data_IF_802439415279
#
_entry.id   IF_802439415279
#
_cell.length_a   1.000
_cell.length_b   1.000
_cell.length_c   1.000
_cell.angle_alpha   90.00
_cell.angle_beta   90.00
_cell.angle_gamma   90.00
#
_symmetry.space_group_name_H-M   'P 1'
#
loop_
_entity.id
_entity.type
_entity.pdbx_description
1 polymer ?
#
# COMPACT_ATOMS: atom_id res chain seq x y z
N UNK A 1 20.42 11.54 -51.28
CA UNK A 1 20.31 11.13 -50.15
C UNK A 1 19.26 12.27 -49.72
N UNK A 2 18.01 11.98 -49.41
CA UNK A 2 16.80 12.80 -49.03
C UNK A 2 17.12 13.42 -47.14
N UNK A 3 17.29 14.55 -47.64
CA UNK A 3 16.88 15.20 -46.12
C UNK A 3 15.71 14.76 -45.12
N UNK A 4 16.41 13.98 -44.04
CA UNK A 4 14.95 13.75 -43.52
C UNK A 4 14.18 14.46 -43.04
N UNK A 5 12.79 15.07 -42.91
CA UNK A 5 12.35 16.35 -42.00
C UNK A 5 12.39 15.91 -40.53
N UNK A 6 13.11 17.34 -40.13
CA UNK A 6 13.59 17.19 -38.52
C UNK A 6 12.42 17.39 -37.78
N UNK A 7 12.06 16.64 -36.79
CA UNK A 7 11.12 16.82 -35.80
C UNK A 7 11.27 17.96 -35.26
N UNK A 8 10.53 19.60 -35.24
CA UNK A 8 10.44 20.20 -34.09
C UNK A 8 10.99 19.74 -32.88
N UNK A 9 11.93 20.86 -32.13
CA UNK A 9 11.98 20.46 -30.79
C UNK A 9 11.36 20.67 -29.80
N UNK A 10 10.29 21.70 -30.13
CA UNK A 10 9.32 21.21 -28.95
C UNK A 10 8.91 19.71 -28.85
N UNK A 11 8.52 19.51 -29.88
CA UNK A 11 8.01 18.06 -29.63
C UNK A 11 8.90 16.87 -29.65
N UNK A 12 10.02 16.72 -29.56
CA UNK A 12 11.26 16.48 -28.68
C UNK A 12 11.48 16.48 -26.97
N UNK A 13 11.00 18.02 -26.44
CA UNK A 13 11.11 17.78 -25.37
C UNK A 13 9.70 17.11 -24.53
N UNK A 14 8.33 17.59 -25.34
CA UNK A 14 7.15 16.86 -24.78
C UNK A 14 7.58 14.96 -24.94
N UNK A 15 7.75 14.19 -25.96
CA UNK A 15 8.53 13.06 -26.40
C UNK A 15 9.49 12.64 -24.68
N UNK A 16 9.93 13.40 -24.86
CA UNK A 16 10.76 13.41 -23.99
C UNK A 16 10.39 13.12 -22.04
N UNK A 17 9.48 13.97 -21.90
CA UNK A 17 8.58 14.10 -20.95
C UNK A 17 8.11 13.46 -20.53
N UNK A 18 6.84 12.98 -21.61
CA UNK A 18 5.94 11.50 -21.77
C UNK A 18 7.29 10.51 -21.38
N UNK A 19 7.91 9.86 -21.97
CA UNK A 19 8.87 8.81 -21.81
C UNK A 19 9.12 8.89 -20.40
N UNK A 20 9.56 10.27 -19.49
CA UNK A 20 10.35 10.00 -18.27
C UNK A 20 8.70 9.79 -17.19
N UNK A 21 8.12 10.60 -17.27
CA UNK A 21 6.62 10.10 -16.73
C UNK A 21 6.10 8.69 -16.64
N UNK A 22 6.26 7.90 -17.92
CA UNK A 22 5.64 6.41 -18.44
C UNK A 22 6.96 5.81 -17.62
N UNK A 23 8.04 6.15 -17.69
CA UNK A 23 9.42 5.54 -16.51
C UNK A 23 9.26 5.55 -14.83
N UNK A 24 9.00 7.23 -14.52
CA UNK A 24 8.60 7.11 -13.27
C UNK A 24 7.31 6.36 -12.54
N UNK A 25 6.34 6.37 -13.74
CA UNK A 25 5.04 5.06 -13.38
C UNK A 25 5.64 3.87 -13.11
N UNK A 26 6.34 3.75 -14.22
CA UNK A 26 6.66 2.39 -14.02
C UNK A 26 8.10 1.91 -13.15
N UNK A 27 8.32 2.44 -12.67
CA UNK A 27 9.33 2.21 -11.40
C UNK A 27 8.61 2.94 -9.79
N UNK A 28 7.47 3.36 -9.79
CA UNK A 28 7.11 3.63 -8.30
C UNK A 28 6.41 2.75 -7.57
N UNK A 29 6.37 1.40 -8.60
CA UNK A 29 5.80 0.22 -7.47
C UNK A 29 7.37 -0.61 -6.62
N UNK A 30 7.47 -0.18 -5.75
CA UNK A 30 7.18 -1.01 -4.29
C UNK A 30 8.08 -0.30 -2.65
N UNK A 31 8.71 0.67 -2.88
CA UNK A 31 9.89 0.89 -1.66
C UNK A 31 10.06 1.90 -1.05
N UNK A 32 9.51 2.11 0.09
CA UNK A 32 9.79 3.25 0.95
C UNK A 32 8.63 4.19 1.05
N UNK A 33 7.09 3.96 1.02
CA UNK A 33 6.36 4.63 2.09
C UNK A 33 6.83 5.03 3.40
N UNK A 34 7.00 4.01 4.11
CA UNK A 34 6.99 4.13 5.81
C UNK A 34 7.61 5.54 5.91
N UNK A 35 8.85 5.93 5.87
CA UNK A 35 9.43 7.11 5.95
C UNK A 35 8.33 8.23 5.88
N UNK A 36 7.94 7.98 4.90
CA UNK A 36 7.10 9.49 4.66
C UNK A 36 5.81 9.55 5.81
N UNK A 37 5.51 8.20 5.78
CA UNK A 37 4.28 8.27 7.21
C UNK A 37 4.59 8.42 8.50
N UNK A 38 5.82 7.88 9.00
CA UNK A 38 6.41 8.15 10.48
C UNK A 38 6.80 9.43 10.51
N UNK A 39 6.98 10.35 9.49
CA UNK A 39 7.79 11.47 9.46
C UNK A 39 6.27 12.90 9.17
N UNK A 40 4.91 12.72 9.91
CA UNK A 40 4.15 13.62 9.89
C UNK A 40 4.70 15.03 10.38
N UNK A 41 5.14 16.15 9.17
CA UNK A 41 5.82 17.34 9.72
C UNK A 41 4.91 18.66 10.97
N UNK A 42 5.05 18.74 11.36
CA UNK A 42 4.20 19.70 12.70
C UNK A 42 3.52 20.92 11.59
N UNK A 43 2.08 20.48 11.74
CA UNK A 43 0.54 21.32 11.05
C UNK A 43 1.31 22.93 11.11
N UNK A 44 1.81 23.36 10.33
CA UNK A 44 2.19 24.89 10.26
C UNK A 44 0.86 25.47 10.01
N UNK A 45 0.80 26.72 11.38
CA UNK A 45 -0.94 27.56 10.89
C UNK A 45 -0.64 28.40 9.81
N UNK A 46 -2.32 28.10 9.23
CA UNK A 46 -2.36 28.96 8.23
C UNK A 46 -2.67 30.71 8.34
N UNK A 47 -1.04 31.13 8.20
CA UNK A 47 -1.10 32.56 7.74
C UNK A 47 -1.84 32.69 6.69
N UNK A 48 -2.38 33.82 6.45
CA UNK A 48 -3.98 34.77 5.57
C UNK A 48 -2.10 35.40 4.80
N UNK A 49 -2.78 35.91 3.65
CA UNK A 49 -2.27 36.48 2.82
C UNK A 49 -1.36 37.81 2.80
N UNK A 50 -0.02 37.87 2.66
CA UNK A 50 0.31 39.24 1.88
C UNK A 50 1.48 39.28 1.35
N UNK A 51 2.03 39.17 -0.28
CA UNK A 51 2.97 40.42 -0.53
C UNK A 51 4.60 40.35 -0.82
N UNK A 52 4.79 40.78 -1.85
CA UNK A 52 6.06 41.31 -2.40
C UNK A 52 6.80 40.08 -2.76
N UNK A 53 6.92 39.83 -4.38
CA UNK A 53 8.23 39.91 -5.26
C UNK A 53 8.90 40.92 -5.09
N UNK A 54 10.71 40.49 -4.70
CA UNK A 54 11.37 41.29 -4.94
C UNK A 54 12.53 40.15 -5.46
N UNK A 55 12.99 40.32 -6.72
CA UNK A 55 14.40 39.75 -7.24
C UNK A 55 15.31 40.77 -7.03
N UNK A 56 16.23 40.24 -6.41
CA UNK A 56 18.08 40.79 -6.73
C UNK A 56 18.78 40.91 -7.71
N UNK A 57 18.73 42.59 -8.14
CA UNK A 57 19.66 42.73 -9.58
C UNK A 57 21.21 42.12 -8.84
N UNK A 58 21.81 41.24 -10.43
CA UNK A 58 23.21 41.38 -10.14
C UNK A 58 23.80 41.97 -11.06
N UNK A 59 25.29 42.42 -10.70
CA UNK A 59 26.19 43.98 -11.15
C UNK A 59 26.79 42.81 -12.12
N UNK A 60 26.99 43.56 -13.64
CA UNK A 60 28.02 43.82 -14.92
C UNK A 60 29.28 43.90 -14.48
N UNK A 61 29.88 43.04 -14.72
CA UNK A 61 31.30 43.65 -14.40
C UNK A 61 32.08 43.61 -16.14
N UNK A 62 32.26 44.62 -16.73
CA UNK A 62 33.00 44.39 -17.84
C UNK A 62 34.48 44.26 -17.26
N UNK A 63 35.05 43.45 -17.83
CA UNK A 63 36.73 42.99 -17.29
C UNK A 63 37.20 42.40 -19.09
N UNK A 64 37.75 43.30 -19.62
CA UNK A 64 38.64 43.58 -21.02
C UNK A 64 40.50 42.80 -19.97
N UNK A 65 40.76 41.49 -20.68
CA UNK A 65 42.35 40.92 -20.10
C UNK A 65 42.57 40.68 -21.94
N UNK A 66 43.60 40.96 -22.46
CA UNK A 66 43.77 40.70 -23.73
C UNK A 66 45.60 39.87 -22.96
N UNK A 67 45.43 38.58 -23.50
CA UNK A 67 46.51 37.86 -22.53
C UNK A 67 46.75 36.65 -23.52
N UNK A 68 47.12 36.69 -25.13
CA UNK A 68 47.66 36.26 -25.62
C UNK A 68 49.22 34.67 -25.15
N UNK A 69 47.87 33.79 -24.83
CA UNK A 69 49.02 32.64 -23.88
C UNK A 69 48.30 31.20 -24.56
N UNK A 70 49.07 30.59 -25.46
CA UNK A 70 49.08 29.30 -26.63
C UNK A 70 48.53 27.83 -25.60
N UNK A 71 47.45 28.16 -24.34
CA UNK A 71 46.82 26.81 -24.27
C UNK A 71 45.69 26.30 -24.90
N UNK A 72 46.47 24.93 -25.10
CA UNK A 72 46.01 24.11 -26.23
C UNK A 72 43.59 24.52 -25.71
N UNK A 73 43.11 24.32 -26.76
CA UNK A 73 41.55 24.75 -26.17
C UNK A 73 41.00 23.71 -25.42
N UNK A 74 40.72 23.79 -24.16
CA UNK A 74 40.46 22.88 -23.14
C UNK A 74 39.00 22.24 -23.31
N UNK A 75 38.43 21.53 -24.52
CA UNK A 75 37.22 20.63 -24.83
C UNK A 75 36.42 21.34 -23.94
N UNK A 76 35.70 22.41 -23.33
CA UNK A 76 34.98 22.30 -22.56
C UNK A 76 33.76 21.34 -22.89
N UNK A 77 33.64 20.44 -22.15
CA UNK A 77 32.74 19.23 -22.28
C UNK A 77 31.36 19.93 -21.71
N UNK A 78 30.82 19.57 -22.84
CA UNK A 78 29.19 19.88 -22.56
C UNK A 78 28.29 19.77 -21.71
N UNK A 79 27.89 20.38 -21.09
CA UNK A 79 27.05 20.13 -19.39
C UNK A 79 26.79 18.74 -19.92
N UNK A 80 27.20 18.01 -19.48
CA UNK A 80 26.28 16.33 -19.12
C UNK A 80 24.66 16.78 -18.50
N UNK A 81 23.90 16.46 -19.76
CA UNK A 81 22.50 16.88 -18.48
C UNK A 81 22.18 15.69 -17.79
N UNK A 82 22.67 16.06 -16.74
CA UNK A 82 22.91 15.28 -15.62
C UNK A 82 21.25 14.26 -15.55
N UNK A 83 21.45 13.33 -15.51
CA UNK A 83 20.23 12.25 -16.18
C UNK A 83 19.52 12.92 -15.24
N UNK A 84 18.44 13.04 -16.07
CA UNK A 84 16.90 13.26 -15.24
C UNK A 84 16.30 12.25 -14.45
N UNK A 85 17.27 11.07 -14.36
CA UNK A 85 16.70 9.77 -13.11
C UNK A 85 16.34 10.43 -12.01
N UNK A 86 15.17 10.88 -11.66
CA UNK A 86 15.03 10.66 -9.99
C UNK A 86 15.81 10.20 -9.31
N UNK A 87 16.22 11.05 -8.62
CA UNK A 87 17.12 10.82 -7.52
C UNK A 87 16.45 10.15 -6.38
N UNK A 88 16.75 8.71 -6.49
CA UNK A 88 16.34 8.35 -4.86
C UNK A 88 17.61 8.26 -4.13
N UNK A 89 16.84 8.61 -2.96
CA UNK A 89 15.15 8.65 -2.17
C UNK A 89 15.26 9.88 -2.95
N UNK A 90 13.65 10.17 -3.02
CA UNK A 90 13.03 10.99 -3.45
C UNK A 90 12.83 12.37 -2.71
N UNK A 91 13.18 13.25 -2.82
CA UNK A 91 13.21 14.40 -1.80
C UNK A 91 12.03 14.78 -1.34
N UNK A 92 11.43 15.03 -0.32
CA UNK A 92 9.75 15.88 0.21
C UNK A 92 9.85 16.66 -0.85
N UNK A 93 10.47 17.66 -1.45
CA UNK A 93 9.79 18.18 -2.28
C UNK A 93 9.43 18.03 -4.19
N UNK A 94 9.96 16.53 -4.31
CA UNK A 94 9.49 15.95 -5.52
C UNK A 94 8.32 15.17 -5.33
N UNK A 95 7.59 14.98 -4.43
CA UNK A 95 6.93 14.33 -4.23
C UNK A 95 5.57 15.24 -3.66
N UNK A 96 4.96 15.13 -5.18
CA UNK A 96 3.20 15.91 -4.98
C UNK A 96 2.78 15.71 -3.76
N UNK A 97 2.33 16.70 -3.35
CA UNK A 97 1.65 16.60 -1.72
C UNK A 97 -0.28 16.45 -2.45
N UNK A 98 -0.72 15.26 -2.35
CA UNK A 98 -1.98 15.37 -2.94
C UNK A 98 -3.11 16.74 -2.23
N UNK A 99 -3.20 17.44 -3.06
CA UNK A 99 -4.91 18.55 -2.24
C UNK A 99 -5.36 17.66 -1.31
N UNK A 100 -5.91 16.61 -1.79
CA UNK A 100 -6.95 15.67 -0.81
C UNK A 100 -6.41 14.66 -0.04
N UNK A 101 -6.62 14.57 1.46
CA UNK A 101 -6.60 13.95 2.31
C UNK A 101 -6.55 12.38 1.67
N UNK A 102 -6.43 11.59 2.73
CA UNK A 102 -6.85 10.23 2.47
C UNK A 102 -8.88 10.25 3.68
N UNK A 103 -8.84 10.71 4.49
CA UNK A 103 -10.11 11.50 4.93
C UNK A 103 -11.52 12.07 3.93
N UNK A 104 -10.34 13.06 3.56
CA UNK A 104 -11.30 13.60 2.23
C UNK A 104 -12.16 12.83 1.28
N UNK A 105 -10.90 11.72 0.38
CA UNK A 105 -11.10 10.70 -0.29
C UNK A 105 -11.98 9.66 -0.17
N UNK A 106 -11.88 9.23 1.21
CA UNK A 106 -13.03 8.23 1.91
C UNK A 106 -14.14 8.90 2.18
N UNK A 107 -14.69 10.27 2.73
CA UNK A 107 -15.75 11.12 2.40
C UNK A 107 -16.50 10.94 1.48
N UNK A 108 -15.69 11.20 0.48
CA UNK A 108 -16.77 11.31 -1.28
C UNK A 108 -16.76 9.58 -1.23
N UNK A 109 -16.23 8.88 -1.13
CA UNK A 109 -16.45 7.01 -1.65
C UNK A 109 -17.72 6.99 -0.41
N UNK A 110 -17.60 7.04 0.67
CA UNK A 110 -19.43 7.08 2.01
C UNK A 110 -20.22 7.42 1.10
N UNK A 111 -20.45 9.13 0.97
CA UNK A 111 -21.21 9.63 0.23
C UNK A 111 -21.78 8.69 -0.82
N UNK A 112 -21.05 8.33 -1.89
CA UNK A 112 -21.22 8.09 -2.72
C UNK A 112 -21.76 6.60 -2.70
N UNK A 113 -21.30 5.72 -2.05
CA UNK A 113 -21.77 4.27 -1.36
C UNK A 113 -23.40 4.69 -0.90
N UNK A 114 -23.62 5.33 -0.16
CA UNK A 114 -24.33 5.96 0.24
C UNK A 114 -26.06 6.37 -0.66
N UNK A 115 -25.37 7.21 -1.71
CA UNK A 115 -25.93 7.47 -2.99
C UNK A 115 -26.28 5.91 -3.32
N UNK A 116 -25.34 5.52 -3.96
CA UNK A 116 -25.88 4.36 -4.81
C UNK A 116 -26.32 3.12 -3.89
N UNK A 117 -26.28 3.10 -2.58
CA UNK A 117 -27.13 2.31 -1.73
C UNK A 117 -27.80 2.77 -0.52
N UNK A 118 -28.45 4.14 -0.70
CA UNK A 118 -29.58 4.53 0.48
C UNK A 118 -29.72 3.10 1.54
N UNK A 119 -29.51 3.38 2.80
CA UNK A 119 -28.98 1.84 3.68
C UNK A 119 -31.22 2.22 3.73
N UNK A 120 -31.45 0.86 4.01
CA UNK A 120 -32.51 0.73 4.23
C UNK A 120 -33.17 1.20 5.64
N UNK A 121 -32.76 2.28 5.81
CA UNK A 121 -33.19 2.35 7.25
C UNK A 121 -34.40 1.79 7.69
N UNK A 122 -34.91 1.30 8.63
CA UNK A 122 -36.02 1.44 9.17
C UNK A 122 -37.00 2.29 9.70
N UNK A 123 -38.01 1.98 8.83
CA UNK A 123 -38.99 3.40 8.35
C UNK A 123 -39.65 3.97 9.96
N UNK A 124 -38.98 2.94 11.59
CA UNK A 124 -39.87 3.47 12.60
C UNK A 124 -39.28 4.93 12.73
N UNK A 125 -38.17 5.44 12.45
CA UNK A 125 -37.84 6.82 12.98
C UNK A 125 -38.07 8.15 12.18
N UNK A 126 -39.19 7.99 10.87
CA UNK A 126 -39.70 8.83 10.45
C UNK A 126 -40.98 9.60 10.33
N UNK A 127 -41.32 9.25 11.70
CA UNK A 127 -42.65 9.94 12.18
C UNK A 127 -42.71 10.99 12.91
N UNK A 128 -41.37 11.77 13.46
CA UNK A 128 -41.38 12.59 14.15
C UNK A 128 -40.58 14.30 13.37
N UNK A 129 -40.72 14.29 11.74
CA UNK A 129 -40.63 15.55 11.73
C UNK A 129 -41.71 15.60 10.54
N UNK A 130 -42.71 16.20 10.63
CA UNK A 130 -43.34 16.95 9.41
C UNK A 130 -43.43 18.17 10.07
N UNK A 131 -42.91 19.13 10.14
CA UNK A 131 -43.31 20.87 10.04
C UNK A 131 -42.70 21.53 8.29
N UNK A 132 -43.35 21.43 7.56
CA UNK A 132 -43.51 22.28 6.47
C UNK A 132 -42.58 23.62 6.59
N UNK A 133 -41.41 23.84 5.66
CA UNK A 133 -40.85 25.41 5.51
C UNK A 133 -39.71 25.53 4.82
N UNK A 134 -39.92 26.01 3.80
CA UNK A 134 -38.41 26.65 3.04
C UNK A 134 -37.43 26.12 1.99
N UNK A 135 -38.25 25.85 0.87
CA UNK A 135 -37.18 25.65 -0.38
C UNK A 135 -36.25 26.76 -0.82
N UNK A 136 -35.09 26.67 0.27
CA UNK A 136 -34.15 27.66 -0.02
C UNK A 136 -33.12 26.51 -0.42
N UNK A 137 -32.25 26.74 -1.29
CA UNK A 137 -31.16 26.29 -1.80
C UNK A 137 -30.03 26.26 -0.87
N UNK A 138 -30.22 25.81 0.12
CA UNK A 138 -29.09 25.51 1.14
C UNK A 138 -27.91 24.36 0.21
N UNK A 139 -26.80 25.28 -0.06
CA UNK A 139 -25.46 24.79 -0.97
C UNK A 139 -25.08 23.08 0.56
N UNK A 140 -25.62 22.44 -0.30
CA UNK A 140 -25.60 20.72 -0.11
C UNK A 140 -24.06 20.49 0.80
N UNK A 141 -23.34 22.15 0.67
CA UNK A 141 -21.73 21.79 1.07
C UNK A 141 -21.40 22.04 2.48
N UNK A 142 -22.15 22.21 3.47
CA UNK A 142 -22.32 22.99 4.59
C UNK A 142 -22.75 21.51 5.70
N UNK A 143 -23.50 20.44 5.31
CA UNK A 143 -24.01 19.06 5.96
C UNK A 143 -22.31 18.38 6.73
N UNK A 144 -22.47 19.32 8.31
CA UNK A 144 -21.15 18.47 9.18
C UNK A 144 -20.69 17.25 8.35
N UNK A 145 -19.27 16.53 8.23
CA UNK A 145 -19.10 15.30 8.14
C UNK A 145 -19.52 14.20 8.71
N UNK A 146 -19.27 13.26 8.40
CA UNK A 146 -20.12 11.67 9.86
C UNK A 146 -19.23 11.69 10.32
N UNK A 147 -19.83 11.49 11.96
CA UNK A 147 -18.76 11.37 12.92
C UNK A 147 -17.89 9.87 13.13
N UNK A 148 -18.44 9.08 11.62
CA UNK A 148 -17.73 7.74 11.69
C UNK A 148 -16.33 7.81 10.64
N UNK A 149 -16.75 9.05 9.57
CA UNK A 149 -15.41 9.46 8.36
C UNK A 149 -14.27 9.08 9.17
N UNK A 150 -13.43 9.45 10.41
CA UNK A 150 -12.60 9.42 11.34
C UNK A 150 -11.75 8.27 11.43
N UNK A 151 -12.83 7.53 11.91
CA UNK A 151 -12.90 5.85 12.14
C UNK A 151 -12.58 4.87 11.09
N UNK A 152 -13.32 4.95 10.11
CA UNK A 152 -13.27 4.99 8.47
C UNK A 152 -11.90 4.76 8.00
N UNK A 153 -11.47 6.38 7.83
CA UNK A 153 -10.20 6.51 7.16
C UNK A 153 -8.87 5.87 8.18
N UNK A 154 -9.23 5.85 9.29
CA UNK A 154 -7.92 5.65 10.06
C UNK A 154 -8.07 3.68 10.26
N UNK A 155 -9.29 2.42 9.89
CA UNK A 155 -9.27 1.78 9.33
C UNK A 155 -8.86 1.06 7.58
N UNK A 156 -8.94 2.26 7.24
CA UNK A 156 -8.47 2.47 5.54
C UNK A 156 -7.06 2.13 5.71
N UNK A 157 -6.51 3.08 6.17
CA UNK A 157 -5.22 3.22 6.47
C UNK A 157 -4.42 2.38 7.06
N UNK A 158 -4.89 1.40 8.26
CA UNK A 158 -4.23 0.36 8.49
C UNK A 158 -4.38 -1.10 7.71
N UNK A 159 -5.47 -0.77 6.78
CA UNK A 159 -5.39 -2.24 5.70
C UNK A 159 -4.58 -1.61 4.71
N UNK A 160 -4.75 -0.70 4.12
CA UNK A 160 -3.46 -0.51 3.18
C UNK A 160 -1.81 -0.12 3.77
N UNK A 161 -1.64 -0.23 4.63
CA UNK A 161 -0.50 -0.56 5.73
C UNK A 161 -0.35 -2.19 5.61
N UNK A 162 -1.28 -3.04 5.65
CA UNK A 162 -1.29 -4.34 6.31
C UNK A 162 -0.79 -4.84 4.66
N UNK A 163 -2.14 -4.23 3.61
CA UNK A 163 -1.39 -4.41 1.85
C UNK A 163 0.19 -4.56 1.97
N UNK A 164 0.70 -3.10 2.06
CA UNK A 164 1.94 -2.50 1.96
C UNK A 164 3.12 -3.80 2.35
N UNK A 165 2.73 -4.04 4.00
CA UNK A 165 3.86 -4.94 4.67
C UNK A 165 3.69 -5.93 3.95
N UNK A 166 1.99 -6.74 3.63
CA UNK A 166 2.10 -8.07 2.63
C UNK A 166 3.29 -8.14 1.57
N UNK A 167 2.80 -6.79 0.61
CA UNK A 167 3.81 -6.93 -0.80
C UNK A 167 5.47 -6.97 -0.59
N UNK A 168 5.85 -6.25 0.82
CA UNK A 168 7.04 -6.23 1.05
C UNK A 168 7.38 -7.38 1.55
N UNK A 169 6.72 -8.13 2.08
CA UNK A 169 6.97 -9.56 2.68
C UNK A 169 7.27 -10.33 1.58
N UNK A 170 6.59 -10.31 0.52
CA UNK A 170 6.44 -11.29 -0.70
C UNK A 170 7.61 -10.70 -1.86
N UNK A 171 7.88 -9.36 -1.19
CA UNK A 171 9.22 -8.66 -1.91
C UNK A 171 10.63 -9.52 -1.56
N UNK A 172 11.51 -10.15 -2.05
CA UNK A 172 12.80 -10.82 -1.73
C UNK A 172 13.50 -9.78 -1.67
N UNK A 173 13.97 -9.64 0.11
CA UNK A 173 15.42 -8.65 0.15
C UNK A 173 16.65 -8.82 -0.71
N UNK A 174 17.10 -7.87 -1.75
CA UNK A 174 17.76 -7.73 -2.37
C UNK A 174 19.32 -6.82 -2.10
N UNK A 175 20.17 -7.20 -2.26
CA UNK A 175 21.18 -6.03 -2.66
C UNK A 175 21.08 -5.01 -3.42
N UNK A 176 21.76 -3.76 -3.31
CA UNK A 176 21.07 -2.31 -3.71
C UNK A 176 21.49 -2.35 -4.95
N UNK A 177 22.63 -3.53 -5.86
CA UNK A 177 23.04 -2.79 -7.34
C UNK A 177 22.06 -4.26 -7.86
N UNK A 178 21.13 -4.60 -7.31
CA UNK A 178 20.11 -5.55 -7.88
C UNK A 178 18.62 -5.07 -8.03
N UNK A 179 18.46 -4.02 -7.37
CA UNK A 179 17.39 -3.24 -6.79
C UNK A 179 16.52 -2.71 -8.20
N UNK A 180 17.16 -2.46 -9.16
CA UNK A 180 16.82 -1.98 -10.91
C UNK A 180 16.68 -3.13 -11.34
N UNK A 181 16.39 -3.89 -10.82
CA UNK A 181 15.99 -5.41 -11.86
C UNK A 181 14.81 -6.37 -11.29
N UNK A 182 14.32 -5.70 -10.81
CA UNK A 182 13.16 -6.18 -10.32
C UNK A 182 12.03 -5.85 -11.26
N UNK A 183 10.76 -6.80 -11.63
CA UNK A 183 10.07 -6.74 -12.03
C UNK A 183 9.20 -5.74 -11.30
N UNK A 184 8.27 -4.79 -12.01
CA UNK A 184 7.41 -3.97 -11.53
C UNK A 184 6.14 -5.28 -11.08
N UNK A 185 5.64 -4.37 -9.94
CA UNK A 185 4.69 -5.01 -9.34
C UNK A 185 3.32 -4.97 -10.19
N UNK A 186 2.77 -5.63 -10.44
CA UNK A 186 1.38 -5.85 -11.63
C UNK A 186 0.66 -5.81 -10.45
N UNK A 187 -0.67 -5.57 -10.59
CA UNK A 187 -1.88 -5.45 -9.84
C UNK A 187 -2.25 -6.96 -9.78
N UNK A 188 -1.89 -7.75 -10.51
CA UNK A 188 -2.12 -9.01 -10.48
C UNK A 188 -1.26 -9.84 -8.99
N UNK A 189 -0.05 -9.58 -8.94
CA UNK A 189 0.57 -9.75 -8.13
C UNK A 189 -0.25 -9.28 -6.54
N UNK A 190 -0.66 -8.07 -6.31
CA UNK A 190 -1.08 -7.66 -5.42
C UNK A 190 -2.54 -8.19 -5.31
N UNK A 191 -3.78 -8.66 -5.86
CA UNK A 191 -4.53 -9.86 -6.18
C UNK A 191 -4.13 -11.08 -5.28
N UNK A 192 -3.35 -11.65 -5.96
CA UNK A 192 -2.62 -12.79 -5.76
C UNK A 192 -2.08 -12.96 -4.01
N UNK A 193 -1.70 -12.12 -3.81
CA UNK A 193 -1.02 -11.80 -2.54
C UNK A 193 -2.27 -11.72 -1.53
N UNK A 194 -3.11 -10.84 -1.94
CA UNK A 194 -4.02 -10.94 -0.86
C UNK A 194 -4.93 -11.80 -0.83
N UNK A 195 -5.37 -12.86 -2.08
CA UNK A 195 -6.06 -13.89 -2.07
C UNK A 195 -5.14 -15.01 -1.09
N UNK A 196 -3.99 -14.78 -1.26
CA UNK A 196 -3.35 -16.00 -0.55
C UNK A 196 -3.41 -15.57 1.38
N UNK A 197 -3.58 -14.14 1.47
CA UNK A 197 -4.00 -14.07 2.95
C UNK A 197 -5.47 -14.13 3.32
N UNK A 198 -5.77 -14.39 2.80
CA UNK A 198 -7.55 -14.33 2.79
C UNK A 198 -7.77 -15.29 3.64
N UNK A 199 -8.01 -15.13 5.09
CA UNK A 199 -8.18 -16.23 6.52
C UNK A 199 -9.65 -16.39 6.26
N UNK A 200 -10.31 -17.68 6.08
CA UNK A 200 -11.64 -17.74 5.53
C UNK A 200 -12.40 -17.70 6.88
N UNK A 201 -11.21 -18.39 8.17
CA UNK A 201 -12.23 -18.57 9.79
C UNK A 201 -11.98 -17.20 10.65
N UNK A 202 -11.68 -16.41 10.24
CA UNK A 202 -11.95 -14.74 11.15
C UNK A 202 -13.36 -14.32 10.19
N UNK A 203 -14.20 -13.74 11.18
CA UNK A 203 -15.33 -13.00 11.13
C UNK A 203 -14.86 -11.57 10.84
N UNK A 204 -13.61 -11.05 11.03
CA UNK A 204 -13.33 -9.84 11.23
C UNK A 204 -11.92 -9.81 9.56
N UNK A 205 -12.04 -10.74 8.74
CA UNK A 205 -11.31 -10.88 7.75
C UNK A 205 -12.10 -9.49 6.66
N UNK A 206 -10.71 -8.83 6.71
CA UNK A 206 -10.86 -7.75 5.72
C UNK A 206 -11.03 -7.67 4.27
N UNK A 207 -10.81 -9.54 3.34
CA UNK A 207 -10.85 -9.60 2.38
C UNK A 207 -11.86 -10.44 1.85
N UNK A 208 -13.01 -10.43 1.35
CA UNK A 208 -13.90 -11.03 0.62
C UNK A 208 -13.45 -11.69 -0.63
N UNK A 209 -13.49 -12.96 -0.93
CA UNK A 209 -13.51 -13.12 -2.32
C UNK A 209 -13.99 -12.50 -3.25
N UNK A 210 -15.34 -12.40 -2.87
CA UNK A 210 -16.85 -11.15 -3.87
C UNK A 210 -15.73 -10.32 -3.92
N UNK A 211 -15.27 -9.37 -2.60
CA UNK A 211 -14.43 -7.58 -3.07
C UNK A 211 -13.02 -8.44 -3.97
N UNK A 212 -12.37 -9.64 -4.03
CA UNK A 212 -11.36 -10.07 -4.74
C UNK A 212 -11.47 -10.01 -6.08
N UNK A 213 -13.15 -10.67 -7.10
CA UNK A 213 -13.33 -10.98 -8.01
C UNK A 213 -14.23 -9.61 -8.32
N UNK A 214 -14.59 -8.49 -7.64
CA UNK A 214 -14.86 -7.31 -7.71
C UNK A 214 -13.69 -6.43 -8.89
N UNK A 215 -12.79 -6.33 -8.00
CA UNK A 215 -11.43 -5.65 -8.10
C UNK A 215 -10.61 -6.40 -9.60
N UNK A 216 -10.56 -7.61 -9.49
CA UNK A 216 -10.32 -8.04 -10.93
C UNK A 216 -10.95 -7.77 -11.96
N UNK A 217 -12.14 -7.80 -11.67
CA UNK A 217 -13.54 -7.53 -12.84
C UNK A 217 -12.88 -6.09 -13.53
N UNK A 218 -12.80 -5.14 -12.31
CA UNK A 218 -12.33 -3.60 -12.30
C UNK A 218 -11.44 -3.35 -13.21
N UNK A 219 -9.86 -4.19 -12.65
CA UNK A 219 -8.85 -3.99 -12.92
C UNK A 219 -8.61 -5.02 -14.68
N UNK A 220 -9.31 -5.72 -14.81
CA UNK A 220 -9.62 -6.04 -16.33
C UNK A 220 -10.07 -5.34 -17.73
N UNK A 221 -10.96 -4.56 -16.75
CA UNK A 221 -11.78 -3.48 -17.65
C UNK A 221 -10.69 -2.52 -17.96
N UNK A 222 -9.62 -2.06 -16.83
CA UNK A 222 -9.09 -1.11 -17.17
C UNK A 222 -7.43 -1.56 -18.11
N UNK A 223 -7.14 -2.34 -18.20
CA UNK A 223 -5.82 -2.88 -18.20
C UNK A 223 -5.47 -3.83 -19.14
N UNK A 224 -7.04 -4.59 -19.48
CA UNK A 224 -6.86 -5.87 -20.52
C UNK A 224 -7.15 -7.38 -19.50
N UNK A 225 -8.06 -8.28 -20.24
CA UNK A 225 -7.81 -9.52 -19.79
C UNK A 225 -6.60 -10.04 -19.10
N UNK A 226 -6.64 -11.10 -17.66
CA UNK A 226 -5.57 -11.49 -17.46
C UNK A 226 -5.64 -12.93 -17.01
N UNK A 227 -5.25 -13.46 -16.95
CA UNK A 227 -5.01 -15.11 -16.40
C UNK A 227 -4.57 -14.68 -14.77
N UNK A 228 -5.19 -14.07 -14.25
CA UNK A 228 -4.98 -14.41 -12.82
C UNK A 228 -5.81 -15.19 -11.88
N UNK A 229 -5.14 -16.03 -11.34
CA UNK A 229 -5.68 -17.34 -10.34
C UNK A 229 -6.23 -16.78 -9.06
N UNK A 230 -5.94 -15.73 -8.94
CA UNK A 230 -6.16 -14.92 -6.93
C UNK A 230 -7.64 -14.88 -7.06
N UNK A 231 -8.67 -15.20 -7.64
CA UNK A 231 -10.32 -15.54 -7.28
C UNK A 231 -10.24 -16.74 -6.91
N UNK A 232 -10.02 -18.13 -7.63
CA UNK A 232 -10.34 -19.38 -7.42
C UNK A 232 -9.28 -19.80 -6.32
N UNK A 233 -8.30 -19.24 -6.25
CA UNK A 233 -6.95 -18.89 -4.91
C UNK A 233 -8.14 -18.92 -3.74
N UNK A 234 -8.40 -17.84 -3.65
CA UNK A 234 -9.08 -17.51 -2.60
C UNK A 234 -10.50 -17.80 -2.31
N UNK A 235 -11.73 -18.40 -3.65
CA UNK A 235 -12.26 -19.01 -3.14
C UNK A 235 -12.20 -20.73 -2.76
N UNK A 236 -11.60 -21.34 -3.18
CA UNK A 236 -10.61 -22.69 -2.84
C UNK A 236 -10.43 -22.71 -1.01
N UNK A 237 -10.14 -21.16 -0.37
CA UNK A 237 -9.39 -21.50 0.94
C UNK A 237 -10.77 -21.72 1.56
N UNK A 238 -11.80 -20.69 0.97
CA UNK A 238 -13.27 -20.80 1.72
C UNK A 238 -14.10 -21.77 1.77
N UNK A 239 -13.88 -22.66 0.83
CA UNK A 239 -14.88 -23.98 0.75
C UNK A 239 -13.73 -25.61 1.55
N UNK A 240 -12.57 -24.78 1.27
CA UNK A 240 -11.75 -26.11 1.58
C UNK A 240 -11.88 -25.98 3.15
N UNK A 241 -12.07 -24.75 3.97
CA UNK A 241 -12.35 -24.50 5.58
C UNK A 241 -13.54 -25.15 5.64
N UNK A 242 -14.61 -25.15 4.55
CA UNK A 242 -16.34 -26.03 5.05
C UNK A 242 -15.99 -27.29 5.22
N UNK A 243 -15.19 -28.15 4.17
CA UNK A 243 -14.98 -29.54 3.93
C UNK A 243 -14.20 -29.66 5.66
N UNK A 244 -12.99 -28.56 5.38
CA UNK A 244 -12.71 -29.32 6.81
C UNK A 244 -13.20 -29.21 8.34
N UNK A 245 -14.20 -28.14 8.51
CA UNK A 245 -15.25 -28.19 9.67
C UNK A 245 -16.32 -29.61 9.68
N UNK A 246 -16.63 -30.10 8.26
CA UNK A 246 -17.61 -31.61 8.24
C UNK A 246 -16.51 -32.19 8.33
N UNK A 247 -15.16 -32.61 8.38
CA UNK A 247 -14.98 -33.10 8.90
C UNK A 247 -14.52 -33.24 10.25
N UNK A 248 -13.91 -32.53 11.07
CA UNK A 248 -13.82 -31.99 12.38
C UNK A 248 -15.07 -32.21 12.88
N UNK A 249 -15.81 -32.29 12.62
CA UNK A 249 -17.70 -32.47 12.88
C UNK A 249 -18.44 -33.76 12.36
N UNK A 250 -17.48 -34.75 11.36
CA UNK A 250 -17.38 -36.29 11.15
C UNK A 250 -16.74 -36.93 12.33
N UNK A 251 -15.46 -36.50 12.41
CA UNK A 251 -14.85 -37.16 13.47
C UNK A 251 -15.04 -36.63 15.41
N UNK A 252 -15.82 -35.59 15.44
CA UNK A 252 -16.90 -35.91 16.75
C UNK A 252 -17.84 -36.34 16.72
N UNK A 253 -18.67 -37.08 15.57
CA UNK A 253 -19.62 -37.92 15.78
C UNK A 253 -19.36 -39.03 15.80
N UNK A 254 -18.07 -39.74 15.06
CA UNK A 254 -16.95 -40.85 15.55
C UNK A 254 -16.58 -41.00 16.48
N UNK A 255 -16.35 -39.76 17.29
CA UNK A 255 -15.73 -39.61 19.16
C UNK A 255 -16.67 -40.01 20.03
N UNK A 256 -18.25 -39.87 19.65
CA UNK A 256 -19.30 -40.50 20.75
C UNK A 256 -19.70 -41.55 20.49
N UNK A 257 -18.83 -42.50 20.29
CA UNK A 257 -18.34 -44.15 20.38
C UNK A 257 -17.10 -44.60 21.58
N UNK A 258 -17.11 -43.63 22.47
CA UNK A 258 -16.15 -44.63 23.36
C UNK A 258 -16.72 -45.60 24.00
N UNK A 259 -16.57 -46.73 23.90
CA UNK A 259 -16.53 -47.46 25.79
C UNK A 259 -16.29 -47.19 26.63
N UNK A 260 -17.42 -46.92 27.44
CA UNK A 260 -17.24 -46.64 28.99
C UNK A 260 -15.28 -47.89 29.75
N UNK A 261 -14.57 -47.32 29.07
CA UNK A 261 -13.31 -48.07 30.08
C UNK A 261 -13.45 -48.15 31.73
N UNK A 262 -14.08 -48.97 32.18
CA UNK A 262 -13.42 -49.52 33.73
C UNK A 262 -12.37 -48.82 34.37
N UNK A 263 -12.63 -48.15 35.31
CA UNK A 263 -11.34 -47.89 35.95
C UNK A 263 -10.89 -48.75 36.67
N UNK A 264 -8.99 -48.63 36.43
CA UNK A 264 -8.62 -49.97 37.12
C UNK A 264 -8.38 -49.37 39.00
N UNK A 265 -9.01 -50.48 39.84
CA UNK A 265 -8.65 -49.70 41.07
C UNK A 265 -7.02 -49.15 41.37
N UNK A 266 -6.82 -48.05 41.98
CA UNK A 266 -5.61 -47.94 42.27
C UNK A 266 -5.32 -48.82 43.29
N UNK A 267 -3.90 -49.25 43.01
CA UNK A 267 -2.87 -49.97 43.91
C UNK A 267 -1.94 -49.04 44.37
N UNK A 268 -2.05 -48.93 45.87
CA UNK A 268 -0.92 -48.16 46.33
C UNK A 268 0.55 -48.23 46.13
N UNK A 269 1.20 -47.36 45.56
CA UNK A 269 2.87 -47.01 45.52
C UNK A 269 3.37 -47.23 46.37
N UNK A 270 4.17 -48.06 46.92
CA UNK A 270 5.33 -48.17 48.05
C UNK A 270 6.64 -47.68 48.03
N UNK A 271 7.19 -46.27 48.41
CA UNK A 271 8.64 -45.88 48.33
C UNK A 271 9.82 -46.93 48.56
N UNK A 272 10.90 -46.38 47.41
CA UNK A 272 12.25 -47.25 47.68
C UNK A 272 13.16 -46.26 47.41
N UNK A 273 14.15 -46.50 47.91
CA UNK A 273 15.35 -45.19 48.06
C UNK A 273 16.53 -44.91 46.89
N UNK A 274 16.90 -43.59 47.03
CA UNK A 274 18.08 -42.87 46.41
C UNK A 274 19.14 -44.08 46.65
N UNK A 275 19.54 -43.72 45.23
CA UNK A 275 21.17 -44.55 44.88
C UNK A 275 21.96 -43.28 44.63
N UNK A 276 22.87 -42.56 45.43
CA UNK A 276 24.11 -41.95 44.52
C UNK A 276 25.09 -42.30 43.99
N UNK A 277 25.40 -42.41 43.04
CA UNK A 277 26.59 -42.72 42.47
C UNK A 277 27.26 -41.10 41.93
N UNK A 278 28.50 -41.49 42.84
CA UNK A 278 29.95 -40.77 42.70
C UNK A 278 30.34 -41.04 41.26
N UNK A 279 31.00 -39.70 41.12
CA UNK A 279 31.47 -40.01 39.40
C UNK A 279 32.66 -39.03 39.35
N UNK A 280 33.87 -39.85 40.02
CA UNK A 280 35.28 -39.58 39.66
C UNK A 280 35.64 -39.22 38.72
N UNK A 281 36.00 -38.11 38.41
CA UNK A 281 37.56 -37.88 38.17
C UNK A 281 38.29 -38.84 37.05
N UNK A 282 38.74 -38.34 35.78
CA UNK A 282 39.95 -38.83 35.12
C UNK A 282 39.98 -37.34 34.45
N UNK A 283 41.39 -37.02 33.93
CA UNK A 283 42.13 -36.56 33.13
C UNK A 283 41.50 -36.38 31.58
N UNK A 284 42.17 -35.37 30.57
CA UNK A 284 43.42 -35.82 29.91
C UNK A 284 43.65 -34.58 29.52
N UNK A 285 45.42 -34.51 29.40
CA UNK A 285 45.79 -33.03 28.92
C UNK A 285 45.72 -33.36 27.25
N UNK A 286 45.98 -31.89 26.95
CA UNK A 286 46.20 -31.73 25.37
C UNK A 286 46.37 -29.90 24.94
#
# INVERSE_FOLDING_TARGET
MGKRKRVPAALHSELSEYNSLLRVLRTNDTLDLTKHITLSPPRRPRHTAQASSSKPDAPQVDEQDDGDDDEPPAKRGRPRKRDTWTRWPLLVNDVHVPEWGLEDEIGALVTLCLRNNPPKIPQYAKSAQVEDGDEGDADEDDEDPPPILPHLAQSASAFLASILALLALHTPARPQSMQNRLKPIGWQTVLDVLASCAEPAHPNSLIDPAMISNVKTRMEAIYGPCESHAPLRAALKYTSHAAARLEEADVALFSCAQPTRRQPKQRSEKRAPVVEEDVDSDDLDG
#
